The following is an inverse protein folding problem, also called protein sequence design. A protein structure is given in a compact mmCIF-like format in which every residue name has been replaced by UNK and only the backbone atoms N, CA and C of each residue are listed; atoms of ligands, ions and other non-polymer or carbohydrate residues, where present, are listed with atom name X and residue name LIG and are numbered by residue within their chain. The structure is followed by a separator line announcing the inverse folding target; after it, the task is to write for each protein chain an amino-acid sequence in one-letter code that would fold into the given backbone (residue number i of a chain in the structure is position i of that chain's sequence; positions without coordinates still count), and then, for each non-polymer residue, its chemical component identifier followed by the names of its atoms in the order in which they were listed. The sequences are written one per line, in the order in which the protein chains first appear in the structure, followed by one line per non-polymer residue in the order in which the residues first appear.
data_IF_865393589747
#
_entry.id   IF_865393589747
#
_cell.length_a   1.000
_cell.length_b   1.000
_cell.length_c   1.000
_cell.angle_alpha   90.00
_cell.angle_beta   90.00
_cell.angle_gamma   90.00
#
_symmetry.space_group_name_H-M   'P 1'
#
loop_
_entity.id
_entity.type
_entity.pdbx_description
1 polymer ?
#
# COMPACT_ATOMS: atom_id res chain seq x y z
N UNK A 1 -9.22 30.79 5.10
CA UNK A 1 -7.75 31.33 5.06
C UNK A 1 -7.10 30.35 5.74
N UNK A 2 -5.90 29.49 5.19
CA UNK A 2 -5.12 28.50 6.30
C UNK A 2 -4.40 29.31 7.13
N UNK A 3 -4.29 28.87 8.46
CA UNK A 3 -3.76 29.93 9.79
C UNK A 3 -2.43 29.86 9.75
N UNK A 4 -1.72 30.83 10.01
CA UNK A 4 -0.06 30.86 9.72
C UNK A 4 0.85 29.80 10.61
N UNK A 5 0.58 29.15 11.99
CA UNK A 5 0.56 27.84 12.41
C UNK A 5 1.07 27.02 11.33
N UNK A 6 -0.31 26.38 10.85
CA UNK A 6 -0.24 25.60 10.07
C UNK A 6 0.41 25.88 8.80
N UNK A 7 0.73 27.29 8.02
CA UNK A 7 1.65 26.98 6.78
C UNK A 7 3.17 26.67 7.16
N UNK A 8 3.31 27.18 8.41
CA UNK A 8 4.81 26.50 8.89
C UNK A 8 5.19 25.49 9.08
N UNK A 9 3.70 25.21 9.47
CA UNK A 9 4.06 23.61 9.43
C UNK A 9 4.47 22.65 8.52
N UNK A 10 5.17 21.30 8.29
CA UNK A 10 5.80 20.28 7.78
C UNK A 10 4.68 19.41 7.14
N UNK A 11 4.11 19.51 6.35
CA UNK A 11 3.11 17.81 6.30
C UNK A 11 4.26 16.99 5.37
N UNK A 12 4.18 15.58 5.58
CA UNK A 12 4.27 14.51 5.42
C UNK A 12 3.03 13.57 5.16
N UNK A 13 2.83 13.67 3.59
CA UNK A 13 1.47 12.72 3.72
C UNK A 13 2.12 11.16 3.13
N UNK A 14 2.34 10.04 4.22
CA UNK A 14 2.41 8.33 3.96
C UNK A 14 1.29 7.98 2.89
N UNK A 15 1.53 7.37 1.92
CA UNK A 15 0.27 6.46 1.24
C UNK A 15 1.15 5.62 0.15
N UNK A 16 0.24 4.70 0.18
CA UNK A 16 1.08 3.63 -1.10
C UNK A 16 0.16 3.57 -2.41
N UNK A 17 -0.99 4.51 -2.42
CA UNK A 17 -1.52 4.88 -3.40
C UNK A 17 -0.80 6.05 -4.59
N UNK A 18 -0.69 4.91 -5.42
CA UNK A 18 -0.11 6.01 -6.85
C UNK A 18 -1.22 6.56 -7.07
N UNK A 19 -2.39 6.14 -7.18
CA UNK A 19 -4.11 7.43 -8.10
C UNK A 19 -3.99 8.77 -8.61
N UNK A 20 -3.94 9.09 -9.79
CA UNK A 20 -4.55 10.46 -9.76
C UNK A 20 -5.69 10.87 -9.06
N UNK A 21 -6.05 12.13 -8.80
CA UNK A 21 -6.91 12.85 -8.23
C UNK A 21 -8.31 12.07 -9.07
N UNK A 22 -8.00 12.70 -10.46
CA UNK A 22 -9.35 11.89 -11.34
C UNK A 22 -8.48 11.38 -12.89
N UNK A 23 -9.87 10.92 -13.00
CA UNK A 23 -9.54 10.35 -14.58
C UNK A 23 -10.36 8.93 -14.33
N UNK A 24 -9.62 7.79 -15.46
CA UNK A 24 -9.65 6.78 -15.60
C UNK A 24 -9.58 5.88 -14.78
N UNK A 25 -7.98 6.07 -13.65
CA UNK A 25 -7.10 5.50 -13.38
C UNK A 25 -7.30 6.43 -11.68
N UNK A 26 -8.28 7.42 -11.64
CA UNK A 26 -8.47 8.13 -10.90
C UNK A 26 -9.48 7.69 -9.63
N UNK A 27 -9.21 8.72 -8.67
CA UNK A 27 -9.57 8.15 -7.38
C UNK A 27 -11.39 7.72 -6.65
N UNK A 28 -12.23 8.39 -7.85
CA UNK A 28 -13.47 7.61 -7.85
C UNK A 28 -13.84 6.67 -8.65
N UNK A 29 -12.80 6.62 -10.16
CA UNK A 29 -12.68 5.59 -10.63
C UNK A 29 -12.55 3.90 -10.00
N UNK A 30 -11.62 4.35 -9.58
CA UNK A 30 -10.73 3.26 -9.09
C UNK A 30 -11.59 2.58 -7.26
N UNK A 31 -11.93 3.81 -6.90
CA UNK A 31 -12.08 3.46 -5.18
C UNK A 31 -13.92 3.10 -4.86
N UNK A 32 -14.64 4.12 -6.14
CA UNK A 32 -15.67 4.23 -5.28
C UNK A 32 -16.57 3.05 -5.56
N UNK A 33 -16.60 2.34 -6.73
CA UNK A 33 -17.68 0.83 -7.12
C UNK A 33 -17.38 0.06 -5.86
N UNK A 34 -16.07 -0.05 -5.28
CA UNK A 34 -16.37 -1.04 -4.22
C UNK A 34 -16.86 -0.54 -2.72
N UNK A 35 -17.18 0.35 -2.78
CA UNK A 35 -17.85 1.28 -1.71
C UNK A 35 -19.10 1.23 -1.62
N UNK A 36 -20.17 1.35 -2.78
CA UNK A 36 -21.08 0.83 -3.79
C UNK A 36 -21.86 1.97 -4.34
N UNK A 37 -20.61 2.98 -5.11
CA UNK A 37 -21.25 3.56 -6.41
C UNK A 37 -21.06 2.84 -7.55
N UNK A 38 -23.06 3.52 -7.97
CA UNK A 38 -23.21 3.14 -9.34
C UNK A 38 -22.49 3.54 -9.81
N UNK A 39 -21.87 3.32 -11.65
CA UNK A 39 -21.32 3.89 -13.12
C UNK A 39 -21.76 5.41 -12.94
N UNK A 40 -23.13 5.87 -12.70
CA UNK A 40 -23.57 7.32 -12.68
C UNK A 40 -23.20 7.97 -11.50
N UNK A 41 -23.07 7.38 -10.55
CA UNK A 41 -22.08 7.99 -9.24
C UNK A 41 -20.79 8.14 -9.08
N UNK A 42 -20.34 7.27 -9.92
CA UNK A 42 -18.52 7.21 -10.30
C UNK A 42 -18.25 8.57 -11.39
N UNK A 43 -19.11 8.55 -12.11
CA UNK A 43 -18.98 9.56 -13.28
C UNK A 43 -19.06 11.43 -12.56
N UNK A 44 -20.39 11.29 -11.60
CA UNK A 44 -20.70 12.45 -11.00
C UNK A 44 -19.56 12.87 -9.94
N UNK A 45 -18.48 11.67 -8.89
CA UNK A 45 -17.96 12.11 -8.25
C UNK A 45 -16.71 12.46 -9.21
N UNK A 46 -16.29 11.91 -10.09
CA UNK A 46 -14.82 12.54 -10.81
C UNK A 46 -14.91 13.45 -11.76
N UNK A 47 -16.73 14.15 -12.07
CA UNK A 47 -16.46 14.96 -12.36
C UNK A 47 -16.43 16.55 -11.34
N UNK A 48 -16.95 16.14 -10.16
CA UNK A 48 -16.62 16.85 -9.10
C UNK A 48 -15.25 16.66 -8.42
N UNK A 49 -14.33 16.30 -8.47
CA UNK A 49 -13.15 15.88 -8.37
C UNK A 49 -12.30 17.00 -9.34
N UNK A 50 -12.69 16.63 -10.64
CA UNK A 50 -11.86 17.65 -11.74
C UNK A 50 -12.49 19.09 -11.41
N UNK A 51 -13.78 19.51 -11.26
CA UNK A 51 -13.89 21.17 -10.37
C UNK A 51 -13.27 21.07 -9.40
N UNK A 52 -13.31 20.26 -8.39
CA UNK A 52 -11.77 20.82 -6.93
C UNK A 52 -10.46 20.96 -7.70
N UNK A 53 -9.68 19.81 -8.70
CA UNK A 53 -9.12 20.27 -9.27
C UNK A 53 -8.56 21.72 -9.85
N UNK A 54 -9.52 21.61 -10.49
CA UNK A 54 -9.46 23.47 -11.19
C UNK A 54 -9.44 24.44 -9.91
N UNK A 55 -10.01 24.18 -9.17
CA UNK A 55 -10.04 25.36 -8.00
C UNK A 55 -8.52 25.49 -6.73
N UNK A 56 -7.66 24.55 -7.12
CA UNK A 56 -6.71 23.81 -6.47
C UNK A 56 -5.34 24.90 -6.64
N UNK A 57 -4.94 26.16 -5.57
CA UNK A 57 -3.98 26.79 -6.06
C UNK A 57 -2.38 26.17 -6.54
N UNK A 58 -2.29 24.69 -6.61
CA UNK A 58 -1.10 24.14 -7.06
C UNK A 58 -2.01 23.01 -8.01
N UNK A 59 -1.57 22.36 -9.22
CA UNK A 59 -1.65 21.76 -10.19
C UNK A 59 -1.32 20.42 -9.97
N UNK A 60 -1.65 19.73 -8.76
CA UNK A 60 -1.64 18.39 -8.07
C UNK A 60 -2.35 17.35 -8.59
N UNK A 61 -3.22 17.57 -9.10
CA UNK A 61 -4.47 16.43 -9.50
C UNK A 61 -3.93 15.58 -10.19
N UNK A 62 -2.58 15.19 -11.04
CA UNK A 62 -2.05 14.02 -11.55
C UNK A 62 -0.68 13.88 -11.33
N UNK A 63 -0.20 14.27 -9.68
CA UNK A 63 0.27 13.43 -8.97
C UNK A 63 0.46 11.95 -8.80
N UNK A 64 1.49 10.95 -8.53
CA UNK A 64 0.99 10.23 -7.69
C UNK A 64 0.50 10.35 -6.34
N UNK A 65 -0.23 10.04 -6.05
CA UNK A 65 -0.97 10.05 -4.06
C UNK A 65 -2.45 10.93 -4.29
N UNK A 66 -2.28 11.50 -5.09
CA UNK A 66 -3.40 12.81 -5.28
C UNK A 66 -4.59 11.72 -4.79
N UNK A 67 -4.79 10.80 -5.38
CA UNK A 67 -6.20 10.35 -5.86
C UNK A 67 -6.52 9.50 -3.88
N UNK A 68 -5.66 9.48 -3.05
CA UNK A 68 -5.46 8.57 -1.79
C UNK A 68 -6.59 9.68 -1.14
N UNK A 69 -7.02 8.67 -0.19
CA UNK A 69 -8.18 8.70 0.20
C UNK A 69 -9.48 9.81 0.02
N UNK A 70 -10.04 9.55 -1.57
CA UNK A 70 -11.15 10.24 -2.04
C UNK A 70 -10.65 11.35 -2.62
N UNK A 71 -9.25 12.01 -2.65
CA UNK A 71 -8.62 13.13 -2.71
C UNK A 71 -8.23 14.02 -1.53
N UNK A 72 -8.25 13.39 -0.27
CA UNK A 72 -7.34 14.35 0.90
C UNK A 72 -5.70 14.59 0.28
N UNK A 73 -4.94 13.28 -0.31
CA UNK A 73 -3.83 13.71 -0.87
C UNK A 73 -3.80 14.86 -1.94
N UNK A 74 -4.60 15.16 -2.38
CA UNK A 74 -4.87 16.42 -3.62
C UNK A 74 -4.61 17.50 -2.61
N UNK A 75 -5.50 17.61 -1.71
CA UNK A 75 -5.78 18.68 -1.05
C UNK A 75 -4.83 19.12 -0.17
N UNK A 76 -4.36 18.03 0.71
CA UNK A 76 -3.13 18.09 1.45
C UNK A 76 -1.76 18.68 0.86
N UNK A 77 -1.51 18.14 -0.81
CA UNK A 77 -1.33 18.93 -1.26
C UNK A 77 -0.72 19.90 -2.05
N UNK A 78 -2.10 20.54 -2.13
CA UNK A 78 -2.45 21.96 -3.22
C UNK A 78 -2.56 23.17 -1.95
N UNK A 79 -2.86 22.74 -0.73
CA UNK A 79 -3.02 23.91 0.19
C UNK A 79 -1.98 23.86 1.00
N UNK A 80 -1.53 22.40 1.63
CA UNK A 80 -0.42 22.74 2.66
C UNK A 80 1.18 22.37 2.30
N UNK A 81 0.95 21.76 0.83
CA UNK A 81 2.10 21.77 0.42
C UNK A 81 3.03 20.93 0.59
N UNK A 82 2.25 19.66 1.46
CA UNK A 82 2.45 18.09 2.00
C UNK A 82 3.40 17.58 0.18
N UNK A 83 4.48 17.16 1.73
CA UNK A 83 5.49 15.92 0.69
C UNK A 83 4.81 14.49 0.34
N UNK A 84 4.40 13.98 -0.45
CA UNK A 84 4.35 12.52 -0.70
C UNK A 84 5.48 10.84 -0.29
N UNK A 85 5.29 10.36 0.41
CA UNK A 85 5.92 9.53 0.61
C UNK A 85 5.06 8.05 0.41
N UNK A 86 5.88 7.22 -0.11
CA UNK A 86 5.36 5.75 0.46
C UNK A 86 4.84 5.34 1.44
N UNK A 87 4.47 4.80 2.14
CA UNK A 87 3.90 4.56 3.91
C UNK A 87 4.70 3.39 4.38
N UNK A 88 4.60 2.46 3.59
CA UNK A 88 5.80 1.50 3.94
C UNK A 88 7.31 1.66 4.23
N UNK A 89 7.71 2.57 3.04
CA UNK A 89 9.57 2.82 3.14
C UNK A 89 9.37 4.17 4.44
N UNK A 90 8.57 5.29 4.61
CA UNK A 90 8.29 5.91 5.87
C UNK A 90 8.49 4.90 7.22
N UNK A 91 7.43 4.49 7.45
CA UNK A 91 8.04 3.30 8.66
C UNK A 91 8.49 2.70 8.90
N UNK A 92 9.09 1.90 7.71
CA UNK A 92 10.57 1.43 7.71
C UNK A 92 11.59 2.10 8.24
N UNK A 93 11.73 3.56 7.20
CA UNK A 93 12.18 4.55 8.07
C UNK A 93 12.68 4.76 9.58
N UNK A 94 11.10 4.98 10.09
CA UNK A 94 11.38 4.88 11.46
C UNK A 94 11.46 4.20 12.65
N UNK A 95 11.58 3.05 11.75
CA UNK A 95 11.12 2.40 12.45
C UNK A 95 13.40 1.36 12.84
N UNK A 96 13.85 2.51 12.11
CA UNK A 96 15.30 1.92 11.73
C UNK A 96 15.64 0.65 10.86
N UNK A 97 14.84 -0.05 10.17
CA UNK A 97 14.95 -1.30 9.52
C UNK A 97 16.19 -1.13 8.98
N UNK A 98 16.97 -0.69 8.57
CA UNK A 98 18.09 -0.45 7.81
C UNK A 98 19.08 -1.05 8.57
N UNK A 99 19.29 -0.39 10.05
CA UNK A 99 20.30 -0.57 11.00
C UNK A 99 20.22 -2.41 11.63
N UNK A 100 18.78 -2.71 11.42
CA UNK A 100 18.09 -4.30 11.94
C UNK A 100 18.75 -5.36 10.90
N UNK A 101 19.25 -4.62 9.36
CA UNK A 101 19.61 -5.74 8.35
C UNK A 101 21.17 -6.30 9.13
N UNK A 102 22.06 -5.14 9.85
CA UNK A 102 23.57 -5.36 10.04
C UNK A 102 23.05 -6.47 10.64
N UNK A 103 23.76 -7.51 10.40
CA UNK A 103 23.94 -9.07 10.75
C UNK A 103 23.16 -10.21 11.03
N UNK A 104 21.74 -9.63 9.98
CA UNK A 104 20.54 -10.70 9.91
C UNK A 104 20.72 -11.60 8.85
N UNK A 105 20.62 -13.01 9.53
CA UNK A 105 21.09 -14.08 8.74
C UNK A 105 19.65 -14.26 7.43
N UNK A 106 18.49 -13.62 7.94
CA UNK A 106 17.25 -13.86 7.18
C UNK A 106 16.24 -12.97 7.45
N UNK A 107 15.36 -12.52 6.03
CA UNK A 107 14.30 -11.38 6.89
C UNK A 107 12.87 -12.28 6.97
N UNK A 108 11.62 -12.22 7.22
CA UNK A 108 10.77 -13.12 7.58
C UNK A 108 9.64 -11.66 7.32
N UNK A 109 8.87 -11.77 6.20
CA UNK A 109 7.80 -10.28 6.17
C UNK A 109 6.35 -11.66 5.67
N UNK A 110 5.30 -10.88 5.62
CA UNK A 110 4.26 -11.91 5.60
C UNK A 110 2.81 -10.42 5.12
N UNK A 111 1.84 -11.21 4.25
CA UNK A 111 0.71 -10.77 4.46
C UNK A 111 -0.82 -11.79 3.96
N UNK A 112 -2.06 -11.31 4.18
CA UNK A 112 -2.63 -12.27 3.82
C UNK A 112 -2.75 -12.68 2.71
N UNK A 113 -2.69 -12.07 1.35
CA UNK A 113 -2.52 -12.47 -0.17
C UNK A 113 -0.75 -11.77 -0.66
N UNK A 114 -0.18 -12.71 -1.35
CA UNK A 114 0.36 -12.31 -2.57
C UNK A 114 0.38 -12.27 -3.64
N UNK A 115 0.05 -11.24 -4.37
CA UNK A 115 -0.74 -11.19 -5.92
C UNK A 115 0.27 -9.94 -6.21
N UNK A 116 -0.02 -9.85 -7.91
CA UNK A 116 0.63 -8.55 -8.44
C UNK A 116 0.70 -7.41 -7.88
N UNK A 117 -0.25 -7.11 -7.11
CA UNK A 117 -0.43 -5.84 -6.51
C UNK A 117 0.89 -5.53 -5.04
N UNK A 118 1.11 -6.69 -4.61
CA UNK A 118 1.95 -6.74 -3.56
C UNK A 118 3.45 -6.15 -4.59
N UNK A 119 3.56 -6.47 -5.32
CA UNK A 119 5.05 -6.05 -6.63
C UNK A 119 5.06 -4.58 -6.49
N UNK A 120 3.84 -3.87 -6.22
CA UNK A 120 3.30 -2.68 -6.61
C UNK A 120 3.90 -1.28 -5.75
N UNK A 121 4.47 -1.86 -4.08
CA UNK A 121 4.54 -0.76 -3.25
C UNK A 121 4.08 -1.39 -1.95
N UNK A 122 3.32 -2.31 -1.78
CA UNK A 122 2.89 -2.70 -0.11
C UNK A 122 4.24 -3.18 0.44
N UNK A 123 3.74 -3.35 2.18
CA UNK A 123 5.00 -3.78 2.98
C UNK A 123 5.77 -5.19 2.62
N UNK A 124 5.41 -5.82 2.04
CA UNK A 124 6.54 -6.84 1.74
C UNK A 124 7.22 -6.84 0.30
N UNK A 125 6.92 -5.79 -0.14
CA UNK A 125 8.04 -5.64 -1.72
C UNK A 125 8.93 -4.09 -1.06
N UNK A 126 8.02 -3.60 -0.25
CA UNK A 126 9.24 -2.67 0.51
C UNK A 126 10.15 -3.26 1.13
N UNK A 127 10.07 -4.25 2.26
CA UNK A 127 11.09 -5.07 2.84
C UNK A 127 11.67 -5.63 2.14
N UNK A 128 11.36 -6.51 1.24
CA UNK A 128 12.18 -7.38 -0.29
C UNK A 128 13.13 -6.55 -0.78
N UNK A 129 12.93 -5.79 -1.16
CA UNK A 129 13.84 -3.96 -1.93
C UNK A 129 14.54 -3.80 -0.90
N UNK A 130 14.95 -3.68 0.42
CA UNK A 130 15.87 -3.23 1.34
C UNK A 130 16.51 -4.10 1.58
N UNK A 131 16.22 -4.88 2.21
CA UNK A 131 17.34 -6.27 2.62
C UNK A 131 17.71 -6.73 1.14
N UNK A 132 17.31 -7.11 0.23
CA UNK A 132 18.42 -7.23 -0.94
C UNK A 132 19.08 -6.39 -1.12
N UNK A 133 19.00 -5.26 -0.40
CA UNK A 133 19.90 -4.15 -1.36
C UNK A 133 20.90 -4.02 -0.26
N UNK A 134 20.82 -4.79 1.01
CA UNK A 134 21.68 -5.18 2.33
C UNK A 134 22.40 -6.60 2.33
N UNK A 135 22.26 -7.16 0.80
CA UNK A 135 22.12 -8.76 0.87
C UNK A 135 21.41 -9.52 1.80
N UNK A 136 20.97 -9.28 2.09
CA UNK A 136 20.01 -10.16 3.28
C UNK A 136 19.03 -10.84 2.83
N UNK A 137 18.90 -12.15 2.71
CA UNK A 137 17.53 -12.88 2.08
C UNK A 137 16.11 -12.91 2.81
N UNK A 138 15.43 -13.13 1.97
CA UNK A 138 13.57 -12.62 2.52
C UNK A 138 13.04 -13.98 2.07
N UNK A 139 12.37 -14.67 3.16
CA UNK A 139 11.07 -15.55 3.39
C UNK A 139 9.78 -14.29 3.07
N UNK A 140 8.42 -14.71 2.62
CA UNK A 140 7.52 -14.22 2.95
C UNK A 140 7.01 -15.05 2.87
N UNK A 141 6.01 -15.10 4.09
CA UNK A 141 4.78 -16.36 4.91
C UNK A 141 3.32 -15.50 4.57
N UNK A 142 2.67 -16.03 3.67
CA UNK A 142 1.21 -15.58 3.28
C UNK A 142 0.22 -16.59 3.66
N UNK A 143 -1.03 -16.34 3.71
CA UNK A 143 -2.48 -16.88 3.97
C UNK A 143 -2.84 -17.31 2.16
N UNK A 144 -2.31 -16.69 1.24
CA UNK A 144 -2.97 -17.37 -0.06
C UNK A 144 -1.83 -16.84 -0.93
N UNK A 145 -1.24 -17.81 -1.99
CA UNK A 145 -0.54 -17.00 -3.53
C UNK A 145 -1.33 -17.02 -4.44
N UNK A 146 -1.32 -16.15 -5.01
CA UNK A 146 -1.94 -15.70 -6.39
C UNK A 146 -1.48 -16.57 -7.71
N UNK A 147 -1.81 -16.94 -8.62
CA UNK A 147 -1.20 -17.18 -10.07
C UNK A 147 -0.85 -16.26 -10.79
N UNK A 148 0.80 -16.19 -11.06
CA UNK A 148 1.16 -15.84 -11.63
C UNK A 148 2.23 -14.87 -11.18
N UNK A 149 2.33 -14.96 -9.72
CA UNK A 149 3.74 -14.62 -8.88
C UNK A 149 4.76 -14.77 -8.45
N UNK A 150 5.35 -16.04 -9.83
CA UNK A 150 6.23 -16.95 -10.01
C UNK A 150 7.56 -16.08 -10.12
N UNK A 151 7.37 -14.51 -10.41
CA UNK A 151 8.29 -13.42 -11.02
C UNK A 151 8.90 -12.58 -9.49
N UNK A 152 8.16 -13.02 -8.33
CA UNK A 152 8.68 -12.09 -7.16
C UNK A 152 9.80 -12.65 -6.83
N UNK A 153 10.53 -11.75 -6.96
CA UNK A 153 12.53 -11.88 -6.06
C UNK A 153 12.59 -12.19 -4.69
N UNK A 154 11.40 -12.83 -3.93
CA UNK A 154 11.55 -13.68 -2.64
C UNK A 154 12.48 -14.60 -2.80
N UNK A 155 13.32 -14.85 -2.07
CA UNK A 155 14.31 -16.55 -1.77
C UNK A 155 13.50 -17.40 -1.60
N UNK A 156 12.07 -17.13 -0.42
CA UNK A 156 11.65 -18.49 -0.36
C UNK A 156 10.00 -17.47 -0.24
N UNK A 157 8.78 -18.17 -0.56
CA UNK A 157 7.14 -17.83 -0.74
C UNK A 157 6.76 -18.98 -0.08
N UNK A 158 6.54 -19.26 1.47
CA UNK A 158 5.75 -19.63 2.04
C UNK A 158 3.60 -19.86 2.55
N UNK A 159 3.05 -20.37 1.59
CA UNK A 159 1.78 -20.00 1.60
C UNK A 159 1.53 -21.15 3.22
N UNK A 160 0.43 -20.64 4.01
CA UNK A 160 0.14 -21.29 5.49
C UNK A 160 -1.21 -22.30 5.36
N UNK A 161 -1.99 -21.96 3.99
CA UNK A 161 -2.74 -22.79 3.77
C UNK A 161 -2.60 -24.36 3.70
N UNK A 162 -2.35 -25.25 4.21
CA UNK A 162 -1.85 -26.74 3.70
C UNK A 162 -2.73 -27.50 2.93
N UNK A 163 -3.96 -27.38 2.70
CA UNK A 163 -4.81 -27.96 1.80
C UNK A 163 -5.93 -27.23 1.13
N UNK A 164 -6.83 -27.62 0.02
CA UNK A 164 -8.04 -26.94 -0.07
C UNK A 164 -8.92 -26.75 1.17
N UNK A 165 -9.02 -25.10 1.07
CA UNK A 165 -9.91 -24.93 2.14
C UNK A 165 -10.76 -23.40 2.23
N UNK A 166 -12.00 -23.44 2.14
CA UNK A 166 -12.71 -22.28 2.29
C UNK A 166 -12.27 -20.81 2.49
N UNK A 167 -12.31 -19.85 2.49
CA UNK A 167 -11.60 -18.84 2.91
C UNK A 167 -12.43 -18.42 4.04
N UNK A 168 -13.61 -18.79 4.48
CA UNK A 168 -14.17 -18.52 6.23
C UNK A 168 -13.27 -19.59 6.98
N UNK A 169 -13.28 -20.96 6.64
CA UNK A 169 -12.09 -21.93 7.28
C UNK A 169 -11.04 -21.43 7.36
N UNK A 170 -10.06 -20.85 6.61
CA UNK A 170 -8.78 -20.11 6.21
C UNK A 170 -8.45 -19.07 7.97
N UNK A 171 -9.27 -18.50 7.39
CA UNK A 171 -9.36 -16.98 8.37
C UNK A 171 -9.88 -17.23 9.70
N UNK A 172 -10.46 -18.49 10.05
CA UNK A 172 -10.73 -18.81 11.64
C UNK A 172 -9.56 -18.76 12.00
N UNK A 173 -9.24 -17.87 13.70
CA UNK A 173 -8.42 -17.13 14.24
C UNK A 173 -7.28 -18.34 14.88
N UNK A 174 -7.98 -19.53 15.42
CA UNK A 174 -7.52 -20.76 15.78
C UNK A 174 -6.63 -21.57 14.84
N UNK A 175 -7.36 -21.49 13.30
CA UNK A 175 -6.41 -21.98 12.18
C UNK A 175 -5.49 -21.85 11.32
N UNK A 176 -5.77 -20.13 11.52
CA UNK A 176 -4.86 -19.17 11.18
C UNK A 176 -3.55 -19.51 11.49
N UNK A 177 -3.48 -19.24 12.67
CA UNK A 177 -2.32 -19.27 14.14
C UNK A 177 -2.17 -20.59 14.06
N UNK A 178 -2.68 -22.12 13.81
CA UNK A 178 -1.87 -23.25 13.82
C UNK A 178 -1.13 -23.28 12.67
N UNK A 179 -2.05 -22.88 11.46
CA UNK A 179 -1.01 -23.05 10.09
C UNK A 179 0.12 -22.04 10.02
N UNK A 180 0.05 -20.53 10.49
CA UNK A 180 1.29 -19.99 10.68
C UNK A 180 2.33 -20.35 11.40
N UNK A 181 2.13 -21.40 12.63
CA UNK A 181 3.17 -21.85 13.53
C UNK A 181 4.20 -23.08 12.78
N UNK A 182 3.36 -23.83 12.23
CA UNK A 182 3.49 -25.03 11.52
C UNK A 182 4.55 -24.39 10.43
N UNK A 183 3.63 -23.54 9.52
CA UNK A 183 4.42 -22.85 8.45
C UNK A 183 5.99 -22.10 8.43
N UNK A 184 6.03 -21.87 9.76
CA UNK A 184 7.24 -20.91 10.57
C UNK A 184 7.78 -22.04 10.86
N UNK A 185 8.01 -23.39 11.29
CA UNK A 185 8.67 -24.07 12.06
C UNK A 185 9.34 -25.01 10.69
N UNK A 186 8.85 -24.71 9.38
CA UNK A 186 9.38 -25.79 7.88
C UNK A 186 11.15 -24.72 7.81
#
# INVERSE_FOLDING_TARGET
RVPSAVRRTRFTLWTDVTNPLCGPDGSAAVFAPQKGADAAQVAALNSGLRHLAALMPRPVACKPGAGAAGGVGAGLMAWLGAEVKPGADAVLDMAGFDALLIGAALVITGEGRIDSQTVSGKVPAAVLRRAHACGVPVAAICGSLAAGTANMDFDAVLPIVPRPMSLTEAMRPDEALCNARRTAAQ
#
